data_IF_424618704209
#
_entry.id   IF_424618704209
#
_cell.length_a   1.000
_cell.length_b   1.000
_cell.length_c   1.000
_cell.angle_alpha   90.00
_cell.angle_beta   90.00
_cell.angle_gamma   90.00
#
_symmetry.space_group_name_H-M   'P 1'
#
loop_
_entity.id
_entity.type
_entity.pdbx_description
1 polymer ?
#
# COMPACT_ATOMS: atom_id res chain seq x y z
N UNK A 1 61.78 33.04 -64.99
CA UNK A 1 62.57 33.28 -63.46
C UNK A 1 61.64 33.77 -62.07
N UNK A 2 61.36 32.99 -61.47
CA UNK A 2 61.25 33.25 -60.03
C UNK A 2 59.36 32.36 -59.55
N UNK A 3 59.77 31.37 -58.97
CA UNK A 3 58.58 30.43 -58.51
C UNK A 3 57.70 31.34 -57.72
N UNK A 4 56.17 31.20 -57.46
CA UNK A 4 55.42 31.31 -56.34
C UNK A 4 54.88 29.43 -55.87
N UNK A 5 55.09 29.28 -54.75
CA UNK A 5 55.39 28.58 -53.60
C UNK A 5 53.70 28.35 -53.90
N UNK A 6 53.02 27.61 -53.61
CA UNK A 6 51.58 27.25 -52.63
C UNK A 6 51.56 25.98 -51.88
N UNK A 7 51.49 25.88 -50.75
CA UNK A 7 51.34 24.97 -49.64
C UNK A 7 50.35 24.03 -50.00
N UNK A 8 50.35 22.53 -49.60
CA UNK A 8 49.44 21.38 -49.94
C UNK A 8 48.56 21.90 -48.42
N UNK A 9 47.35 22.07 -48.57
CA UNK A 9 46.03 21.82 -47.79
C UNK A 9 45.71 20.49 -47.36
N UNK A 10 45.84 20.28 -46.33
CA UNK A 10 45.83 18.98 -45.50
C UNK A 10 44.18 18.36 -45.42
N UNK A 11 44.36 17.20 -46.34
CA UNK A 11 43.22 16.47 -45.89
C UNK A 11 41.96 16.68 -44.74
N UNK A 12 40.88 17.12 -44.71
CA UNK A 12 40.49 17.13 -43.48
C UNK A 12 39.62 16.04 -43.07
N UNK A 13 40.13 14.89 -41.84
CA UNK A 13 40.07 13.62 -41.65
C UNK A 13 38.54 13.88 -41.02
N UNK A 14 37.59 13.47 -41.83
CA UNK A 14 36.55 12.73 -41.44
C UNK A 14 36.64 11.64 -40.42
N UNK A 15 36.58 12.30 -39.42
CA UNK A 15 36.46 11.15 -38.19
C UNK A 15 34.60 10.97 -38.05
N UNK A 16 33.83 10.34 -38.80
CA UNK A 16 32.39 10.02 -38.41
C UNK A 16 32.51 9.17 -37.10
N UNK A 17 32.80 9.62 -35.95
CA UNK A 17 32.27 8.88 -34.95
C UNK A 17 30.95 8.37 -34.85
N UNK A 18 31.40 6.86 -34.82
CA UNK A 18 30.33 6.11 -34.41
C UNK A 18 30.04 5.93 -32.87
N UNK A 19 28.72 7.20 -32.76
CA UNK A 19 28.30 7.26 -31.53
C UNK A 19 27.79 5.78 -31.16
N UNK A 20 28.37 5.04 -30.07
CA UNK A 20 28.02 3.91 -30.07
C UNK A 20 26.50 4.39 -29.11
N UNK A 21 25.38 4.61 -29.43
CA UNK A 21 24.44 5.17 -28.20
C UNK A 21 24.36 3.53 -27.49
N UNK A 22 25.46 3.76 -26.17
CA UNK A 22 24.99 3.10 -25.28
C UNK A 22 23.37 3.62 -24.93
N UNK A 23 22.45 2.97 -25.43
CA UNK A 23 21.15 2.89 -25.01
C UNK A 23 21.44 2.15 -23.00
N UNK A 24 21.84 3.06 -22.24
CA UNK A 24 21.31 2.85 -20.99
C UNK A 24 20.07 1.99 -21.12
N UNK A 25 19.96 0.79 -20.57
CA UNK A 25 18.97 0.19 -20.34
C UNK A 25 17.91 1.00 -19.39
N UNK A 26 16.92 2.03 -19.64
CA UNK A 26 16.03 2.37 -18.92
C UNK A 26 15.38 1.36 -18.27
N UNK A 27 15.64 1.79 -16.34
CA UNK A 27 15.27 1.16 -15.11
C UNK A 27 13.52 0.91 -15.74
N UNK A 28 13.10 -0.08 -15.91
CA UNK A 28 11.91 -0.42 -16.27
C UNK A 28 11.46 -1.16 -14.78
N UNK A 29 10.18 -0.89 -14.27
CA UNK A 29 9.36 -1.95 -12.82
C UNK A 29 8.05 -1.61 -13.09
N UNK A 30 7.40 -2.84 -12.61
CA UNK A 30 6.14 -2.83 -11.93
C UNK A 30 5.71 -2.31 -10.69
N UNK A 31 4.29 -0.97 -10.61
CA UNK A 31 3.90 -1.10 -9.50
C UNK A 31 2.82 -1.82 -9.30
N UNK A 32 2.71 -2.91 -8.29
CA UNK A 32 1.54 -3.65 -8.16
C UNK A 32 0.74 -3.11 -6.85
N UNK A 33 -0.53 -3.65 -7.21
CA UNK A 33 -1.66 -2.32 -6.27
C UNK A 33 -2.30 -3.43 -5.39
N UNK A 34 -2.51 -3.24 -4.08
CA UNK A 34 -3.35 -4.57 -3.29
C UNK A 34 -4.33 -4.57 -3.96
N UNK A 35 -5.16 -4.04 -4.82
CA UNK A 35 -6.05 -4.69 -5.78
C UNK A 35 -5.76 -5.76 -6.49
N UNK A 36 -4.20 -5.88 -6.67
CA UNK A 36 -3.75 -6.93 -8.23
C UNK A 36 -3.50 -6.04 -9.68
N UNK A 37 -4.04 -4.73 -9.72
CA UNK A 37 -3.66 -4.25 -10.60
C UNK A 37 -2.30 -3.56 -10.85
N UNK A 38 -1.91 -3.92 -12.11
CA UNK A 38 -0.49 -3.72 -12.22
C UNK A 38 -0.44 -2.31 -13.48
N UNK A 39 0.69 -1.31 -13.00
CA UNK A 39 0.95 -0.43 -13.58
C UNK A 39 2.58 -0.55 -14.08
N UNK A 40 3.01 -0.54 -15.10
CA UNK A 40 4.38 -1.12 -15.94
C UNK A 40 4.99 -0.02 -16.52
N UNK A 41 6.23 0.46 -16.27
CA UNK A 41 6.93 1.44 -16.85
C UNK A 41 8.33 1.93 -16.49
N UNK A 42 8.38 3.23 -16.88
CA UNK A 42 10.10 3.45 -16.24
C UNK A 42 9.30 4.99 -16.31
N UNK A 43 10.55 5.59 -15.32
CA UNK A 43 10.82 6.96 -14.85
C UNK A 43 10.02 6.52 -13.69
N UNK A 44 10.23 6.16 -12.81
CA UNK A 44 9.14 5.68 -11.47
C UNK A 44 9.51 7.10 -10.63
N UNK A 45 8.75 7.24 -9.54
CA UNK A 45 8.76 8.62 -8.76
C UNK A 45 8.27 7.89 -7.09
N UNK A 46 8.95 8.40 -6.62
CA UNK A 46 8.33 8.51 -4.80
C UNK A 46 8.27 10.20 -4.69
N UNK A 47 7.18 10.14 -4.69
CA UNK A 47 7.07 11.88 -3.38
C UNK A 47 6.66 11.56 -2.18
N UNK A 48 7.32 11.62 -1.21
CA UNK A 48 7.45 11.38 0.31
C UNK A 48 6.49 12.66 0.65
N UNK A 49 6.21 13.78 0.10
CA UNK A 49 5.51 14.56 0.95
C UNK A 49 3.90 14.40 0.69
N UNK A 50 3.54 13.65 -0.49
CA UNK A 50 2.31 12.94 -1.27
C UNK A 50 2.24 11.83 -0.70
N UNK A 51 2.98 10.89 -0.36
CA UNK A 51 3.37 9.57 0.17
C UNK A 51 2.49 8.49 -1.66
N UNK A 52 3.31 9.25 -2.68
CA UNK A 52 2.51 8.83 -3.85
C UNK A 52 3.82 7.98 -4.39
N UNK A 53 3.30 7.18 -5.34
CA UNK A 53 4.12 6.40 -6.31
C UNK A 53 4.09 6.64 -7.31
N UNK A 54 4.94 7.43 -8.59
CA UNK A 54 4.56 7.50 -10.03
C UNK A 54 4.92 6.66 -10.94
N UNK A 55 4.82 6.11 -11.78
CA UNK A 55 5.22 5.32 -12.81
C UNK A 55 5.17 5.45 -14.55
N UNK A 56 5.76 5.63 -15.35
CA UNK A 56 5.28 6.64 -16.46
C UNK A 56 4.82 5.27 -17.84
N UNK A 57 4.05 5.25 -17.53
CA UNK A 57 3.31 3.88 -18.78
C UNK A 57 3.51 4.23 -20.23
N UNK A 58 3.64 5.24 -20.47
CA UNK A 58 3.55 5.88 -22.38
C UNK A 58 4.02 7.21 -21.98
N UNK A 59 4.02 7.63 -23.10
CA UNK A 59 4.74 9.43 -23.09
C UNK A 59 3.58 10.08 -22.70
N UNK A 60 2.61 9.63 -22.87
CA UNK A 60 1.38 10.68 -22.10
C UNK A 60 1.01 10.68 -20.95
N UNK A 61 1.33 9.22 -20.40
CA UNK A 61 0.41 8.95 -19.36
C UNK A 61 1.62 8.85 -17.94
N UNK A 62 1.68 9.07 -16.76
CA UNK A 62 2.16 8.87 -15.93
C UNK A 62 1.29 8.98 -14.11
N UNK A 63 0.82 7.60 -14.12
CA UNK A 63 -0.21 7.40 -13.07
C UNK A 63 0.92 7.71 -11.44
N UNK A 64 0.06 8.54 -10.68
CA UNK A 64 0.00 8.98 -9.27
C UNK A 64 -0.24 8.12 -8.74
N UNK A 65 -0.15 7.04 -8.02
CA UNK A 65 -0.37 6.42 -6.97
C UNK A 65 -0.31 6.24 -5.64
N UNK A 66 -1.32 6.83 -4.48
CA UNK A 66 -0.98 6.69 -3.03
C UNK A 66 -0.26 5.56 -2.72
N UNK A 67 0.52 5.34 -2.04
CA UNK A 67 1.45 4.15 -1.15
C UNK A 67 0.29 3.35 -0.41
N UNK A 68 -0.97 3.67 -0.05
CA UNK A 68 -1.29 3.04 1.04
C UNK A 68 -2.53 2.15 -0.33
N UNK A 69 -2.54 2.33 -1.72
CA UNK A 69 -2.88 1.45 -2.59
C UNK A 69 -1.76 0.33 -3.29
N UNK A 70 -0.89 0.92 -3.24
CA UNK A 70 0.41 0.33 -3.76
C UNK A 70 0.62 -0.98 -2.32
N UNK A 71 0.93 -2.28 -3.22
CA UNK A 71 1.63 -3.72 -2.98
C UNK A 71 3.17 -3.47 -2.67
N UNK A 72 3.27 -3.01 -3.71
CA UNK A 72 4.70 -3.19 -3.89
C UNK A 72 5.32 -2.74 -5.20
N UNK A 73 6.39 -2.71 -5.03
CA UNK A 73 7.00 -2.43 -6.71
C UNK A 73 8.23 -3.10 -6.98
N UNK A 74 7.91 -3.58 -8.23
CA UNK A 74 8.99 -4.76 -8.72
C UNK A 74 9.69 -4.24 -9.38
N UNK A 75 11.26 -4.65 -10.05
CA UNK A 75 12.48 -4.33 -10.09
C UNK A 75 12.85 -5.93 -11.23
N UNK A 76 12.42 -6.56 -11.26
CA UNK A 76 12.43 -7.62 -11.87
C UNK A 76 13.29 -8.79 -11.07
N UNK A 77 13.36 -9.19 -9.75
CA UNK A 77 13.28 -9.54 -8.94
C UNK A 77 12.61 -11.08 -8.68
N UNK A 78 13.24 -12.16 -8.56
CA UNK A 78 12.71 -13.38 -7.44
C UNK A 78 12.70 -13.79 -6.50
N UNK A 79 12.22 -12.96 -5.93
CA UNK A 79 11.98 -12.43 -4.62
C UNK A 79 10.39 -12.84 -4.03
N UNK A 80 11.01 -14.49 -3.55
CA UNK A 80 10.40 -14.80 -2.56
C UNK A 80 10.05 -14.24 -1.33
N UNK A 81 8.99 -13.76 -0.91
CA UNK A 81 7.80 -13.05 0.04
C UNK A 81 9.19 -12.77 1.29
N UNK A 82 9.04 -11.67 1.98
CA UNK A 82 9.31 -11.35 3.50
C UNK A 82 8.07 -11.71 4.24
N UNK A 83 7.71 -12.76 4.77
CA UNK A 83 6.18 -13.72 4.38
C UNK A 83 5.70 -12.88 6.13
N UNK A 84 6.36 -11.53 6.99
CA UNK A 84 5.81 -11.12 8.18
C UNK A 84 6.81 -9.60 7.50
N UNK A 85 5.71 -8.63 7.21
CA UNK A 85 5.87 -7.44 6.53
C UNK A 85 4.52 -6.89 7.81
N UNK A 86 5.10 -6.68 9.32
CA UNK A 86 3.81 -5.92 9.56
C UNK A 86 3.52 -4.42 9.12
N UNK A 87 1.49 -4.13 9.16
CA UNK A 87 0.98 -3.18 8.15
C UNK A 87 1.74 -1.83 8.29
N UNK A 88 3.00 -1.59 9.09
CA UNK A 88 3.58 0.07 8.76
C UNK A 88 4.74 -0.38 8.49
N UNK A 89 5.22 -1.01 8.28
CA UNK A 89 6.87 -1.57 8.11
C UNK A 89 6.97 -1.30 6.46
N UNK A 90 7.82 -0.19 5.92
CA UNK A 90 8.24 -0.33 4.52
C UNK A 90 9.67 -1.23 4.46
N UNK A 91 9.47 -1.80 3.39
CA UNK A 91 11.21 -2.55 3.27
C UNK A 91 11.14 -2.49 1.93
N UNK A 92 12.92 -2.38 1.54
CA UNK A 92 13.28 -2.68 0.40
C UNK A 92 14.06 -4.29 0.43
N UNK A 93 14.02 -4.92 -0.68
CA UNK A 93 14.55 -6.14 -0.78
C UNK A 93 15.67 -6.49 -1.85
N UNK A 94 16.19 -6.68 -1.22
CA UNK A 94 17.42 -6.56 -2.83
C UNK A 94 17.27 -8.41 -3.06
N UNK A 95 18.47 -8.32 -4.46
CA UNK A 95 18.28 -9.68 -5.05
C UNK A 95 18.39 -10.45 -4.73
N UNK A 96 19.75 -10.47 -3.70
CA UNK A 96 20.23 -11.31 -2.49
C UNK A 96 19.88 -11.93 -1.85
N UNK A 97 18.53 -11.59 -1.15
CA UNK A 97 17.47 -11.70 -0.45
C UNK A 97 17.92 -10.75 0.67
N UNK A 98 18.68 -10.08 1.02
CA UNK A 98 18.88 -9.07 2.14
C UNK A 98 17.61 -8.32 2.51
N UNK A 99 16.62 -8.42 3.84
CA UNK A 99 15.81 -7.12 4.04
C UNK A 99 16.08 -6.12 4.79
N UNK A 100 15.93 -5.05 4.14
CA UNK A 100 16.05 -3.70 5.19
C UNK A 100 14.67 -3.28 5.38
N UNK A 101 14.68 -3.25 6.10
CA UNK A 101 13.76 -2.69 6.97
C UNK A 101 13.54 -0.96 7.62
N UNK A 102 12.52 -0.11 7.42
CA UNK A 102 12.94 1.50 7.59
C UNK A 102 11.77 2.25 6.58
N UNK A 103 11.97 3.09 6.67
CA UNK A 103 11.12 3.80 5.53
C UNK A 103 11.93 4.65 4.30
N UNK A 104 11.36 4.53 3.51
CA UNK A 104 11.84 4.79 1.90
C UNK A 104 11.68 5.86 2.21
N UNK A 105 12.53 6.77 1.66
CA UNK A 105 12.90 8.19 1.35
C UNK A 105 12.83 8.82 0.01
N UNK A 106 13.45 7.62 -0.94
CA UNK A 106 13.64 8.17 -2.50
C UNK A 106 13.46 6.90 -3.32
N UNK A 107 12.73 7.23 -4.27
CA UNK A 107 12.68 6.28 -5.49
C UNK A 107 12.79 6.96 -6.76
N UNK A 108 13.94 6.88 -7.47
CA UNK A 108 13.79 7.97 -8.78
C UNK A 108 15.32 8.03 -8.73
N UNK A 109 15.50 8.86 -10.01
CA UNK A 109 16.86 9.42 -10.31
C UNK A 109 17.73 9.92 -9.50
N UNK A 110 19.31 10.27 -9.05
CA UNK A 110 19.79 10.58 -7.63
C UNK A 110 19.31 12.48 -8.41
N UNK A 111 19.35 12.40 -9.82
CA UNK A 111 18.91 14.03 -9.98
C UNK A 111 17.43 14.35 -10.83
N UNK A 112 16.45 14.27 -10.03
CA UNK A 112 15.19 14.47 -10.64
C UNK A 112 15.05 15.13 -12.13
N UNK A 113 15.97 15.74 -12.06
CA UNK A 113 16.11 16.93 -13.39
C UNK A 113 17.26 15.93 -14.56
N UNK A 114 17.81 14.87 -14.03
CA UNK A 114 18.41 14.51 -14.66
C UNK A 114 18.22 12.55 -14.83
N UNK A 115 18.02 12.52 -16.16
CA UNK A 115 17.06 11.09 -16.10
C UNK A 115 18.70 10.00 -16.66
N UNK A 116 19.81 10.48 -16.65
CA UNK A 116 20.78 10.03 -17.43
C UNK A 116 21.57 9.23 -16.01
N UNK A 117 21.19 9.92 -14.77
CA UNK A 117 21.81 9.47 -13.19
C UNK A 117 21.61 8.79 -12.53
N UNK A 118 21.78 7.40 -12.32
CA UNK A 118 21.80 6.55 -11.49
C UNK A 118 20.18 6.62 -11.08
N UNK A 119 19.67 5.37 -11.29
CA UNK A 119 18.28 5.31 -10.65
C UNK A 119 18.65 4.75 -8.74
N UNK A 120 17.61 5.01 -8.13
CA UNK A 120 18.49 4.25 -6.54
C UNK A 120 16.84 4.30 -5.80
N UNK A 121 17.17 3.70 -4.88
CA UNK A 121 16.44 3.73 -3.58
C UNK A 121 17.03 3.95 -2.42
N UNK A 122 16.33 4.93 -1.48
CA UNK A 122 16.76 5.56 -0.36
C UNK A 122 16.06 5.22 0.40
N UNK A 123 16.47 4.36 1.66
CA UNK A 123 15.92 3.84 2.95
C UNK A 123 16.63 4.07 4.34
N UNK A 124 15.86 4.67 5.23
CA UNK A 124 16.44 4.98 6.27
C UNK A 124 15.42 3.51 7.58
N UNK A 125 17.02 3.02 7.93
CA UNK A 125 16.52 1.68 8.77
C UNK A 125 16.04 1.82 9.69
N UNK A 126 15.18 0.85 10.50
CA UNK A 126 14.91 1.07 11.79
C UNK A 126 15.96 1.30 12.68
N UNK A 127 17.28 1.12 12.43
CA UNK A 127 18.31 1.63 13.36
C UNK A 127 18.92 3.48 13.20
N UNK A 128 18.07 4.31 12.10
CA UNK A 128 18.17 5.32 11.80
C UNK A 128 18.76 5.94 10.56
N UNK A 129 19.80 4.41 10.14
CA UNK A 129 21.18 4.84 9.38
C UNK A 129 20.54 4.85 7.51
N UNK A 130 20.82 6.09 6.81
CA UNK A 130 20.06 6.30 5.64
C UNK A 130 21.04 5.44 4.54
N UNK A 131 20.45 4.62 4.08
CA UNK A 131 20.44 3.40 2.54
C UNK A 131 20.50 3.71 1.55
N UNK A 132 21.35 4.18 0.67
CA UNK A 132 21.37 4.39 -1.05
C UNK A 132 22.02 3.42 -1.65
N UNK A 133 20.58 2.49 -2.62
CA UNK A 133 20.41 1.59 -2.91
C UNK A 133 20.69 1.61 -4.29
N UNK A 134 21.55 1.20 -5.11
CA UNK A 134 21.25 1.16 -6.59
C UNK A 134 20.35 0.13 -7.34
N UNK A 135 19.59 0.21 -8.29
CA UNK A 135 18.25 -0.07 -8.01
C UNK A 135 18.95 -1.48 -8.96
N UNK A 136 19.17 -1.83 -9.63
CA UNK A 136 20.37 -3.01 -9.78
C UNK A 136 20.62 -3.99 -8.98
N UNK A 137 20.38 -3.10 -7.49
CA UNK A 137 20.80 -4.57 -6.27
C UNK A 137 19.26 -4.40 -5.67
N UNK A 138 18.33 -3.79 -6.16
CA UNK A 138 17.01 -3.76 -5.43
C UNK A 138 16.27 -4.57 -6.41
N UNK A 139 15.56 -6.25 -5.66
CA UNK A 139 14.09 -6.71 -6.27
C UNK A 139 12.76 -6.22 -6.10
N UNK A 140 12.19 -5.59 -4.55
CA UNK A 140 11.36 -5.18 -4.87
C UNK A 140 11.32 -3.90 -3.69
N UNK A 141 10.52 -3.06 -3.81
CA UNK A 141 9.82 -1.84 -2.55
C UNK A 141 8.80 -2.20 -2.18
N UNK A 142 8.73 -2.28 -0.55
CA UNK A 142 7.37 -2.63 -0.27
C UNK A 142 6.88 -1.14 0.57
N UNK A 143 5.88 -0.62 0.65
CA UNK A 143 5.32 0.82 1.20
C UNK A 143 4.82 0.19 2.28
N UNK A 144 4.39 0.83 3.18
CA UNK A 144 4.00 0.86 4.42
C UNK A 144 2.66 1.46 4.41
N UNK A 145 1.33 0.50 4.03
CA UNK A 145 0.04 1.11 3.74
C UNK A 145 -0.85 0.28 4.66
N UNK A 146 -1.28 1.51 5.41
CA UNK A 146 -2.30 1.45 6.56
C UNK A 146 -1.61 1.99 8.08
N UNK A 147 -1.00 3.31 8.22
CA UNK A 147 -1.28 3.82 9.07
C UNK A 147 -0.84 5.46 9.08
N UNK A 148 -2.23 6.02 9.30
CA UNK A 148 -1.50 7.87 8.83
C UNK A 148 -0.85 8.22 10.32
N UNK A 149 0.36 8.38 9.78
CA UNK A 149 1.16 9.28 10.51
C UNK A 149 0.87 10.90 10.13
N UNK A 150 0.78 11.86 10.85
CA UNK A 150 0.73 13.19 10.26
C UNK A 150 1.91 13.67 10.68
N UNK A 151 2.24 14.26 9.60
CA UNK A 151 3.09 16.11 9.73
C UNK A 151 2.12 16.82 8.57
N UNK A 152 1.44 17.61 8.53
CA UNK A 152 1.83 19.30 7.88
C UNK A 152 0.85 20.26 8.68
N UNK A 153 0.52 20.81 8.93
CA UNK A 153 -0.41 21.62 9.63
C UNK A 153 -1.18 22.56 8.94
N UNK A 154 -2.24 22.17 9.07
CA UNK A 154 -4.09 22.87 8.15
C UNK A 154 -4.81 22.72 8.86
N UNK A 155 -5.20 23.92 10.23
CA UNK A 155 -6.06 24.15 10.85
C UNK A 155 -7.68 23.93 9.92
N UNK A 156 -8.41 23.11 9.52
CA UNK A 156 -9.56 23.08 9.03
C UNK A 156 -10.53 22.16 9.95
N UNK A 157 -11.31 23.09 10.58
CA UNK A 157 -12.67 23.07 11.60
C UNK A 157 -13.65 21.95 11.37
N UNK A 158 -13.29 21.14 12.56
CA UNK A 158 -14.25 20.60 12.47
C UNK A 158 -15.10 18.82 11.42
N UNK A 159 -14.12 17.78 11.41
CA UNK A 159 -14.33 16.76 11.47
C UNK A 159 -14.16 15.84 13.08
N UNK A 160 -14.93 14.98 13.17
CA UNK A 160 -14.46 14.12 14.25
C UNK A 160 -13.41 13.18 14.09
N UNK A 161 -12.62 13.46 14.99
CA UNK A 161 -11.46 12.33 14.90
C UNK A 161 -11.77 10.97 15.16
N UNK A 162 -12.17 10.38 14.12
CA UNK A 162 -11.72 8.43 14.40
C UNK A 162 -10.98 8.41 15.11
N UNK A 163 -11.58 7.37 15.85
CA UNK A 163 -10.14 7.07 16.65
C UNK A 163 -9.65 6.20 15.85
N UNK A 164 -8.03 5.85 15.57
CA UNK A 164 -7.21 5.12 14.44
C UNK A 164 -7.33 3.90 15.27
N UNK A 165 -7.53 3.35 14.34
CA UNK A 165 -7.20 1.67 14.38
C UNK A 165 -5.32 1.63 14.43
N UNK A 166 -5.79 0.71 15.47
CA UNK A 166 -3.96 0.66 15.62
C UNK A 166 -3.53 -0.79 16.33
N UNK A 167 -2.48 -1.34 16.30
CA UNK A 167 -2.00 -2.87 15.97
C UNK A 167 -1.99 -3.88 15.11
N UNK A 168 -1.89 -4.61 15.57
CA UNK A 168 -1.56 -6.07 14.22
C UNK A 168 -3.21 -6.94 14.54
N UNK A 169 -3.02 -6.57 12.97
CA UNK A 169 -4.33 -7.67 13.01
C UNK A 169 -5.03 -7.54 11.68
N UNK A 170 -5.93 -8.21 11.36
CA UNK A 170 -6.70 -8.03 9.59
C UNK A 170 -7.41 -6.32 9.47
N UNK A 171 -7.18 -5.77 8.48
CA UNK A 171 -7.46 -4.41 8.40
C UNK A 171 -9.03 -4.17 7.71
N UNK A 172 -10.06 -4.22 8.15
CA UNK A 172 -11.57 -4.50 7.53
C UNK A 172 -11.57 -2.81 7.33
N UNK A 173 -11.81 -2.60 6.25
CA UNK A 173 -12.09 -0.81 5.22
C UNK A 173 -13.80 -0.78 5.34
N UNK A 174 -14.15 0.12 5.69
CA UNK A 174 -15.60 0.40 5.81
C UNK A 174 -15.98 0.67 4.54
N UNK A 175 -15.13 1.05 3.38
CA UNK A 175 -15.35 0.96 2.08
C UNK A 175 -15.78 -0.80 1.26
N UNK A 176 -15.43 -1.89 2.09
CA UNK A 176 -15.44 -3.27 1.62
C UNK A 176 -16.45 -4.02 2.45
N UNK A 177 -17.25 -4.38 1.51
CA UNK A 177 -18.31 -5.50 2.08
C UNK A 177 -17.79 -6.50 2.98
N UNK A 178 -16.70 -7.39 2.18
CA UNK A 178 -16.10 -8.30 2.92
C UNK A 178 -14.86 -8.38 2.75
N UNK A 179 -13.97 -8.91 4.18
CA UNK A 179 -12.30 -9.10 4.09
C UNK A 179 -12.09 -10.39 3.86
N UNK A 180 -11.46 -10.71 3.02
CA UNK A 180 -10.88 -12.37 3.45
C UNK A 180 -9.86 -12.71 4.63
N UNK A 181 -9.98 -13.11 5.88
CA UNK A 181 -9.35 -13.49 7.00
C UNK A 181 -7.79 -14.28 6.89
N UNK A 182 -8.13 -15.33 5.78
CA UNK A 182 -7.37 -16.34 5.08
C UNK A 182 -7.33 -17.59 6.34
N UNK A 183 -8.41 -17.12 6.92
CA UNK A 183 -8.65 -18.08 8.57
C UNK A 183 -10.06 -19.33 8.00
N UNK A 184 -9.64 -20.87 8.19
CA UNK A 184 -10.84 -21.54 7.84
C UNK A 184 -10.97 -22.35 9.06
N UNK A 185 -12.53 -21.96 9.51
CA UNK A 185 -13.18 -22.29 10.90
C UNK A 185 -14.34 -23.50 10.62
N UNK A 186 -14.36 -23.55 11.48
CA UNK A 186 -15.35 -25.33 11.97
C UNK A 186 -16.57 -24.62 12.86
N UNK A 187 -18.02 -24.84 12.31
CA UNK A 187 -18.98 -24.97 13.52
C UNK A 187 -18.58 -25.24 14.94
N UNK A 188 -18.55 -24.48 15.93
CA UNK A 188 -18.50 -24.33 17.31
C UNK A 188 -16.91 -23.91 17.17
N UNK A 189 -16.26 -23.78 17.07
CA UNK A 189 -14.90 -22.97 17.06
C UNK A 189 -15.22 -21.86 17.90
N UNK A 190 -14.64 -21.46 18.71
CA UNK A 190 -14.46 -20.42 19.54
C UNK A 190 -13.45 -19.52 18.92
N UNK A 191 -13.64 -18.46 18.65
CA UNK A 191 -12.86 -17.28 18.41
C UNK A 191 -13.08 -15.74 19.00
N UNK A 192 -11.83 -15.42 19.40
CA UNK A 192 -11.79 -14.20 19.99
C UNK A 192 -11.67 -13.25 18.96
N UNK A 193 -12.28 -11.92 19.40
CA UNK A 193 -11.49 -10.54 18.12
C UNK A 193 -11.56 -9.77 19.31
N UNK A 194 -10.41 -9.08 19.42
CA UNK A 194 -9.81 -7.34 19.64
C UNK A 194 -9.91 -6.84 18.53
N UNK A 195 -10.69 -5.72 18.51
CA UNK A 195 -11.28 -4.59 17.42
C UNK A 195 -10.79 -3.19 18.07
N UNK A 196 -10.17 -2.60 17.13
CA UNK A 196 -9.47 -1.34 17.34
C UNK A 196 -9.88 -0.43 16.00
N UNK A 197 -10.20 0.90 16.08
CA UNK A 197 -10.08 2.21 15.31
C UNK A 197 -11.99 2.18 15.52
N UNK A 198 -12.26 3.34 14.64
CA UNK A 198 -13.54 3.66 14.44
C UNK A 198 -13.85 3.79 12.68
N UNK A 199 -15.01 3.81 12.05
CA UNK A 199 -15.73 3.95 10.44
C UNK A 199 -16.45 4.84 10.81
N UNK A 200 -16.57 6.04 10.06
CA UNK A 200 -17.60 6.83 9.34
C UNK A 200 -18.82 6.33 8.01
N UNK A 201 -19.53 6.32 8.38
CA UNK A 201 -20.98 5.71 8.11
C UNK A 201 -21.81 6.60 6.97
N UNK A 202 -21.08 7.76 6.77
CA UNK A 202 -21.71 8.55 5.75
C UNK A 202 -20.91 9.83 5.39
N UNK A 203 -21.35 10.86 4.61
CA UNK A 203 -20.44 12.24 4.69
C UNK A 203 -20.84 13.01 5.92
N UNK A 204 -22.03 13.04 6.68
CA UNK A 204 -21.98 13.65 8.04
C UNK A 204 -20.58 12.62 9.20
N UNK A 205 -19.95 13.76 9.46
CA UNK A 205 -18.35 13.67 10.36
C UNK A 205 -19.15 12.95 11.60
N UNK A 206 -20.43 13.13 11.95
CA UNK A 206 -20.93 12.52 13.05
C UNK A 206 -21.30 11.35 13.36
N UNK A 207 -21.79 10.60 12.00
CA UNK A 207 -22.35 9.71 12.16
C UNK A 207 -21.29 8.19 12.01
N UNK A 208 -20.73 8.35 13.14
CA UNK A 208 -19.37 7.19 13.56
C UNK A 208 -19.94 5.81 14.10
N UNK A 209 -19.21 4.93 13.97
CA UNK A 209 -19.38 3.26 14.77
C UNK A 209 -17.96 3.12 14.97
N UNK A 210 -17.75 2.41 16.16
CA UNK A 210 -17.21 1.37 16.97
C UNK A 210 -16.99 -0.05 16.28
N UNK A 211 -16.46 -1.03 16.89
CA UNK A 211 -16.45 -2.20 16.58
C UNK A 211 -18.51 -2.82 16.79
N UNK A 212 -18.94 -2.37 18.21
CA UNK A 212 -20.65 -2.09 18.35
C UNK A 212 -21.55 -1.84 17.36
N UNK A 213 -21.06 -1.02 16.75
CA UNK A 213 -22.00 0.06 15.81
C UNK A 213 -21.79 1.12 16.68
N UNK A 214 -23.03 1.58 15.39
CA UNK A 214 -23.15 3.86 15.05
C UNK A 214 -23.16 4.03 17.12
N UNK A 215 -22.80 5.01 17.11
CA UNK A 215 -22.71 5.60 18.56
C UNK A 215 -23.95 6.49 18.77
N UNK A 216 -24.29 6.65 17.26
CA UNK A 216 -25.63 7.52 17.59
C UNK A 216 -27.03 6.32 17.40
N UNK A 217 -26.90 4.76 17.70
CA UNK A 217 -27.94 3.99 17.72
C UNK A 217 -28.59 3.90 16.95
N UNK A 218 -28.45 4.23 15.60
CA UNK A 218 -28.69 3.99 13.89
C UNK A 218 -28.87 2.49 13.46
N UNK A 219 -29.68 1.73 12.88
CA UNK A 219 -29.46 0.59 11.55
C UNK A 219 -29.69 1.03 10.29
N UNK A 220 -29.15 0.53 9.67
CA UNK A 220 -29.38 0.17 8.06
C UNK A 220 -30.20 -0.63 7.84
N UNK A 221 -31.14 -0.32 6.86
CA UNK A 221 -32.40 -1.20 7.08
C UNK A 221 -32.45 -2.59 5.61
N UNK A 222 -31.06 -1.51 5.01
CA UNK A 222 -30.49 -2.76 3.69
C UNK A 222 -28.99 -3.56 4.10
N UNK A 223 -28.75 -3.11 5.29
CA UNK A 223 -27.39 -3.84 5.35
C UNK A 223 -27.54 -5.10 6.12
N UNK A 224 -26.46 -6.23 5.72
CA UNK A 224 -26.32 -7.42 5.83
C UNK A 224 -26.82 -7.85 7.20
N UNK A 225 -27.11 -7.21 8.47
CA UNK A 225 -28.13 -7.34 9.19
C UNK A 225 -28.63 -6.32 10.01
N UNK A 226 -29.75 -6.08 9.06
CA UNK A 226 -30.66 -4.85 9.44
C UNK A 226 -31.46 -4.86 11.02
N UNK A 227 -31.47 -5.69 11.89
CA UNK A 227 -31.53 -5.85 12.88
C UNK A 227 -30.71 -5.50 14.10
N UNK A 228 -29.25 -5.64 13.43
CA UNK A 228 -28.30 -4.89 14.27
C UNK A 228 -27.68 -3.11 13.32
N UNK A 229 -27.23 -2.13 14.55
CA UNK A 229 -26.77 -1.20 14.59
C UNK A 229 -25.94 -0.97 13.27
N UNK A 230 -25.68 0.21 12.51
CA UNK A 230 -25.00 0.08 11.57
C UNK A 230 -23.27 0.06 11.62
N UNK A 231 -22.28 -0.07 10.39
CA UNK A 231 -21.25 0.28 10.90
C UNK A 231 -20.72 -1.05 12.18
N UNK A 232 -21.75 -1.62 12.68
CA UNK A 232 -20.97 -3.20 13.72
C UNK A 232 -20.05 -3.72 12.71
N UNK A 233 -19.08 -4.45 13.69
CA UNK A 233 -18.43 -5.65 13.12
C UNK A 233 -19.57 -6.77 12.83
N UNK A 234 -18.96 -7.44 11.39
CA UNK A 234 -19.90 -8.58 10.95
C UNK A 234 -19.23 -9.67 10.48
N UNK A 235 -19.13 -11.10 10.49
CA UNK A 235 -18.89 -12.09 10.11
C UNK A 235 -19.40 -12.60 9.04
N UNK A 236 -18.41 -13.28 8.30
CA UNK A 236 -19.48 -14.16 7.33
C UNK A 236 -18.75 -15.39 6.95
N UNK A 237 -19.62 -16.99 6.92
CA UNK A 237 -18.92 -17.66 6.77
C UNK A 237 -18.76 -18.50 4.74
N UNK A 238 -17.61 -18.03 4.32
CA UNK A 238 -17.96 -18.76 2.67
C UNK A 238 -18.95 -17.69 2.46
N UNK A 239 -19.91 -17.99 1.63
CA UNK A 239 -21.26 -17.09 0.88
C UNK A 239 -22.47 -17.26 1.91
N UNK A 240 -22.59 -18.03 3.31
CA UNK A 240 -23.28 -18.08 4.47
C UNK A 240 -23.88 -16.63 4.74
N UNK A 241 -25.21 -16.96 5.65
CA UNK A 241 -25.67 -15.69 6.49
C UNK A 241 -24.53 -14.98 6.99
N UNK A 242 -24.62 -13.39 7.28
CA UNK A 242 -23.87 -13.09 7.97
C UNK A 242 -24.29 -13.09 9.19
N UNK A 243 -23.35 -13.00 10.82
CA UNK A 243 -23.95 -13.05 11.66
C UNK A 243 -22.81 -11.58 12.49
N UNK A 244 -23.41 -11.34 13.71
CA UNK A 244 -22.88 -10.45 14.88
C UNK A 244 -22.23 -11.02 15.45
N UNK A 245 -20.65 -9.68 15.55
CA UNK A 245 -19.24 -10.23 16.16
C UNK A 245 -19.48 -8.67 17.19
N UNK A 246 -19.42 -7.72 16.93
CA UNK A 246 -19.37 -6.63 17.85
C UNK A 246 -18.30 -6.53 18.28
N UNK A 247 -18.05 -6.24 19.79
CA UNK A 247 -17.35 -5.97 20.63
C UNK A 247 -17.19 -7.02 21.79
N UNK A 248 -17.92 -8.34 21.38
CA UNK A 248 -17.52 -9.63 21.50
C UNK A 248 -16.25 -10.15 22.11
N UNK A 249 -15.90 -10.59 23.32
CA UNK A 249 -15.06 -11.40 23.62
C UNK A 249 -14.84 -12.41 23.30
N UNK A 250 -15.87 -13.18 22.88
CA UNK A 250 -15.97 -14.95 22.35
C UNK A 250 -16.62 -15.14 21.27
N UNK A 251 -16.92 -15.42 20.22
CA UNK A 251 -17.93 -15.71 19.84
C UNK A 251 -18.03 -17.18 18.94
N UNK A 252 -18.96 -18.05 19.05
CA UNK A 252 -19.15 -19.17 18.65
C UNK A 252 -19.36 -19.43 16.95
N UNK A 253 -18.36 -20.22 16.44
CA UNK A 253 -18.51 -19.78 14.56
C UNK A 253 -19.78 -20.54 14.49
N UNK A 254 -20.54 -20.08 13.46
CA UNK A 254 -21.96 -20.68 13.19
C UNK A 254 -21.86 -21.40 12.00
N UNK A 255 -21.16 -21.43 11.27
CA UNK A 255 -20.94 -22.77 10.37
C UNK A 255 -19.64 -23.36 10.28
N UNK A 256 -18.76 -23.88 9.17
CA UNK A 256 -17.36 -24.17 8.57
C UNK A 256 -17.38 -23.57 6.83
N UNK A 257 -15.62 -23.27 7.02
CA UNK A 257 -15.42 -22.60 5.59
C UNK A 257 -14.40 -21.31 6.18
N UNK A 258 -14.19 -20.69 5.02
CA UNK A 258 -13.61 -19.68 5.11
C UNK A 258 -14.18 -18.16 5.71
N UNK A 259 -13.16 -17.83 6.95
CA UNK A 259 -14.10 -16.52 7.84
C UNK A 259 -13.68 -15.36 6.78
N UNK A 260 -14.77 -14.47 6.70
CA UNK A 260 -14.66 -13.07 6.33
C UNK A 260 -15.31 -11.93 7.31
N UNK A 261 -14.73 -10.91 7.43
CA UNK A 261 -15.20 -10.00 8.11
C UNK A 261 -15.76 -8.34 7.72
N UNK A 262 -16.26 -8.13 7.53
CA UNK A 262 -16.60 -6.53 7.32
C UNK A 262 -17.61 -5.40 8.58
N UNK A 263 -18.58 -4.61 7.69
CA UNK A 263 -18.89 -3.38 8.36
C UNK A 263 -20.65 -3.76 8.15
N UNK A 264 -21.60 -3.88 9.13
CA UNK A 264 -23.11 -3.90 9.25
C UNK A 264 -23.29 -2.57 8.08
N UNK A 265 -23.65 -1.95 6.77
CA UNK A 265 -23.55 -1.09 6.29
C UNK A 265 -24.24 -1.27 4.78
N UNK A 266 -25.44 -0.31 4.17
CA UNK A 266 -25.59 -0.73 2.76
C UNK A 266 -24.90 0.06 2.06
N UNK A 267 -24.72 1.21 2.39
CA UNK A 267 -24.01 2.58 1.34
C UNK A 267 -22.56 2.30 1.83
N UNK A 268 -21.31 1.96 0.98
CA UNK A 268 -20.03 1.94 1.30
C UNK A 268 -19.34 3.14 0.61
N UNK A 269 -19.76 3.68 -0.26
CA UNK A 269 -19.22 4.91 -1.23
C UNK A 269 -18.35 6.05 -0.21
N UNK A 270 -19.33 6.70 0.67
CA UNK A 270 -19.33 7.33 1.60
C UNK A 270 -18.68 7.06 2.70
N UNK A 271 -18.48 5.98 2.81
CA UNK A 271 -17.54 5.55 4.28
C UNK A 271 -16.38 5.70 4.44
N UNK A 272 -16.04 5.97 5.50
CA UNK A 272 -14.21 6.21 5.62
C UNK A 272 -13.93 5.63 7.11
N UNK A 273 -12.40 5.71 7.30
CA UNK A 273 -11.90 4.65 8.78
C UNK A 273 -12.20 3.28 8.16
N UNK A 274 -11.53 2.50 9.50
CA UNK A 274 -11.21 0.98 9.34
C UNK A 274 -11.41 0.89 10.72
N UNK A 275 -11.58 -0.46 10.83
CA UNK A 275 -10.93 -1.49 11.96
C UNK A 275 -10.09 -1.99 11.90
N UNK A 276 -9.15 -2.34 12.66
CA UNK A 276 -7.81 -3.34 13.15
C UNK A 276 -8.27 -4.41 13.85
N UNK A 277 -8.87 -5.37 13.33
CA UNK A 277 -9.29 -7.01 13.74
C UNK A 277 -8.69 -7.66 14.21
N UNK A 278 -7.54 -8.38 15.19
CA UNK A 278 -6.81 -9.38 15.60
C UNK A 278 -8.06 -10.37 16.16
N UNK A 279 -7.57 -11.86 15.03
CA UNK A 279 -8.30 -12.86 15.44
C UNK A 279 -7.65 -14.11 16.06
N UNK A 280 -8.12 -14.47 17.03
CA UNK A 280 -7.54 -15.61 17.97
C UNK A 280 -8.36 -16.72 18.55
N UNK A 281 -7.58 -17.89 18.24
CA UNK A 281 -8.16 -18.89 18.86
C UNK A 281 -8.01 -19.25 20.43
N UNK A 282 -9.16 -19.19 21.54
CA UNK A 282 -8.38 -19.37 22.62
C UNK A 282 -7.80 -20.76 22.95
N UNK A 283 -6.12 -20.48 23.49
CA UNK A 283 -4.88 -21.19 23.85
C UNK A 283 -5.60 -22.70 24.12
N UNK A 284 -5.77 -23.61 23.49
CA UNK A 284 -5.68 -25.05 24.66
C UNK A 284 -4.93 -25.00 25.70
N UNK A 285 -5.51 -24.93 26.62
CA UNK A 285 -4.64 -25.72 28.20
C UNK A 285 -4.56 -27.15 28.19
#
# INVERSE_FOLDING_TARGET
MVLKLRWPVLGLGILLGLGINVAEAQVQATVVLKSGERHTGRNLGYRMDAREVSVRTSQNEEPRINVNQVDYVDFGGTADRPTSLSGSQEAVVLRDGTVLRGQVIQLGHMNPADESTDYLVTIRTEGGEERRLPVKQVGRVYFAGGGGGAAAGGSTKGEAQLDAATGDGIVVSARQQWTPTGLTVRKGDQLSFQTTGQVQLSEDSKDVAGSAGSLAQRKAERAPLPGNLAGALIGRIGNGEPFPIGDQRSVAMPGTGQLFLGINDDELGDNRGEFRVKVSRPGRR
#
